data_IF_590171076465
#
_entry.id   IF_590171076465
#
_cell.length_a   1.000
_cell.length_b   1.000
_cell.length_c   1.000
_cell.angle_alpha   90.00
_cell.angle_beta   90.00
_cell.angle_gamma   90.00
#
_symmetry.space_group_name_H-M   'P 1'
#
loop_
_entity.id
_entity.type
_entity.pdbx_description
1 polymer ?
#
# COMPACT_ATOMS: atom_id res chain seq x y z
N UNK A 1 2.44 8.70 -1.68
CA UNK A 1 1.83 9.95 -1.58
C UNK A 1 3.29 11.04 -1.04
N UNK A 2 2.86 11.89 -1.80
CA UNK A 2 4.39 12.97 -1.32
C UNK A 2 3.82 13.88 -0.43
N UNK A 3 4.25 14.15 0.42
CA UNK A 3 3.86 15.53 1.63
C UNK A 3 4.80 16.06 1.56
N UNK A 4 4.44 17.78 0.92
CA UNK A 4 5.43 18.74 0.93
C UNK A 4 5.22 19.69 2.00
N UNK A 5 3.78 19.45 2.67
CA UNK A 5 4.18 20.65 3.75
C UNK A 5 3.60 19.60 4.97
N UNK A 6 3.76 20.40 6.14
CA UNK A 6 3.83 20.01 7.44
C UNK A 6 1.87 19.82 7.79
N UNK A 7 1.30 20.41 7.26
CA UNK A 7 0.36 19.94 7.44
C UNK A 7 -0.76 18.93 6.86
N UNK A 8 -0.22 17.82 6.29
CA UNK A 8 -0.32 16.70 5.27
C UNK A 8 0.89 15.89 5.98
N UNK A 9 1.71 16.22 6.35
CA UNK A 9 2.66 15.25 6.83
C UNK A 9 2.06 14.26 7.81
N UNK A 10 1.59 14.89 8.84
CA UNK A 10 0.66 14.12 10.09
C UNK A 10 0.00 13.18 9.71
N UNK A 11 -0.55 13.31 8.53
CA UNK A 11 -2.31 12.99 7.68
C UNK A 11 -1.64 11.25 7.46
N UNK A 12 -0.37 11.19 6.87
CA UNK A 12 0.41 10.20 5.86
C UNK A 12 1.67 9.82 6.07
N UNK A 13 1.63 8.46 6.78
CA UNK A 13 2.35 7.83 6.89
C UNK A 13 2.81 6.69 6.15
N UNK A 14 2.43 7.02 4.61
CA UNK A 14 2.70 5.81 3.44
C UNK A 14 4.29 5.75 3.60
N UNK A 15 4.59 5.00 2.98
CA UNK A 15 5.69 4.73 2.06
C UNK A 15 5.53 4.40 0.63
N UNK A 16 6.43 5.08 -0.38
CA UNK A 16 6.73 4.85 -1.68
C UNK A 16 7.64 4.00 -1.46
N UNK A 17 7.72 2.65 -2.32
CA UNK A 17 8.69 1.27 -2.33
C UNK A 17 8.75 1.39 -3.87
N UNK A 18 10.10 1.95 -4.23
CA UNK A 18 10.49 2.08 -5.69
C UNK A 18 10.24 1.11 -6.49
N UNK A 19 10.01 0.72 -7.50
CA UNK A 19 9.77 -0.79 -8.25
C UNK A 19 9.46 -0.19 -9.61
N UNK A 20 9.79 -1.18 -10.32
CA UNK A 20 9.77 -1.10 -12.40
C UNK A 20 8.14 -1.84 -12.18
N UNK A 21 7.30 -1.15 -12.75
CA UNK A 21 6.08 -1.36 -13.38
C UNK A 21 6.01 -3.18 -13.63
N UNK A 22 4.97 -3.82 -12.90
CA UNK A 22 5.12 -5.08 -13.50
C UNK A 22 5.87 -6.02 -12.39
N UNK A 23 6.33 -5.84 -11.28
CA UNK A 23 6.75 -6.44 -10.03
C UNK A 23 5.79 -6.63 -9.49
N UNK A 24 5.64 -8.16 -8.86
CA UNK A 24 4.88 -8.62 -8.07
C UNK A 24 4.12 -7.87 -6.32
N UNK A 25 3.54 -7.22 -6.46
CA UNK A 25 3.28 -6.88 -4.84
C UNK A 25 2.46 -8.04 -4.24
N UNK A 26 2.86 -8.24 -3.04
CA UNK A 26 2.54 -9.20 -2.12
C UNK A 26 1.98 -8.67 -0.49
N UNK A 27 0.92 -9.48 -0.34
CA UNK A 27 0.39 -9.19 1.09
C UNK A 27 1.29 -9.02 1.86
N UNK A 28 1.22 -8.44 3.31
CA UNK A 28 2.34 -7.92 4.03
C UNK A 28 2.21 -9.06 4.80
N UNK A 29 1.09 -9.52 5.03
CA UNK A 29 0.31 -10.50 6.34
C UNK A 29 -0.93 -11.19 6.02
N UNK A 30 -1.55 -12.38 6.26
CA UNK A 30 -2.91 -12.93 6.00
C UNK A 30 -3.86 -11.76 6.28
N UNK A 31 -4.91 -12.11 5.97
CA UNK A 31 -5.96 -11.41 5.63
C UNK A 31 -7.25 -11.44 4.95
N UNK A 32 -8.21 -10.52 4.50
CA UNK A 32 -9.14 -10.26 3.82
C UNK A 32 -9.26 -9.53 3.03
N UNK A 33 -9.37 -9.56 1.35
CA UNK A 33 -9.18 -8.28 0.51
C UNK A 33 -10.92 -7.85 1.34
N UNK A 34 -10.36 -6.26 1.51
CA UNK A 34 -11.47 -5.67 1.64
C UNK A 34 -12.14 -4.69 0.39
N UNK A 35 -11.15 -4.80 -0.10
CA UNK A 35 -11.51 -3.47 -0.80
C UNK A 35 -10.48 -4.00 -2.91
N UNK A 36 -10.76 -3.76 -3.95
CA UNK A 36 -9.83 -3.77 -4.85
C UNK A 36 -10.59 -3.17 -6.05
N UNK A 37 -9.82 -1.90 -6.39
CA UNK A 37 -10.29 -1.45 -7.73
C UNK A 37 -9.80 -0.13 -7.62
N UNK A 38 -10.42 0.71 -8.51
CA UNK A 38 -9.76 2.28 -8.82
C UNK A 38 -10.35 3.44 -8.16
N UNK A 39 -9.10 4.29 -7.12
CA UNK A 39 -9.37 5.40 -6.73
C UNK A 39 -8.87 6.52 -7.72
N UNK A 40 -9.54 7.81 -7.39
CA UNK A 40 -8.85 8.54 -8.02
C UNK A 40 -7.20 8.88 -7.46
N UNK A 41 -6.93 8.88 -6.54
CA UNK A 41 -5.58 9.46 -5.70
C UNK A 41 -4.63 8.47 -6.00
N UNK A 42 -5.07 7.12 -5.11
CA UNK A 42 -4.20 5.85 -5.45
C UNK A 42 -4.19 4.94 -6.53
N UNK A 43 -5.01 5.23 -7.45
CA UNK A 43 -5.39 4.03 -8.99
C UNK A 43 -5.43 3.00 -8.44
N UNK A 44 -5.12 1.56 -8.98
CA UNK A 44 -5.66 0.56 -8.56
C UNK A 44 -5.20 0.44 -7.47
N UNK A 45 -6.24 0.04 -6.23
CA UNK A 45 -5.35 -0.18 -4.90
C UNK A 45 -6.28 -1.09 -4.37
N UNK A 46 -5.54 -2.16 -3.91
CA UNK A 46 -6.32 -3.39 -3.06
C UNK A 46 -5.59 -2.93 -1.23
N UNK A 47 -7.01 -3.43 -0.31
CA UNK A 47 -6.93 -2.79 0.60
C UNK A 47 -7.35 -4.36 1.39
N UNK A 48 -6.35 -4.95 2.62
CA UNK A 48 -6.27 -6.22 3.16
C UNK A 48 -6.39 -5.49 4.65
N UNK A 49 -7.59 -6.25 5.27
CA UNK A 49 -7.77 -6.66 6.62
C UNK A 49 -7.09 -7.67 7.42
N UNK A 50 -6.53 -7.28 8.33
CA UNK A 50 -5.75 -8.33 9.03
C UNK A 50 -6.54 -8.89 10.52
N UNK A 51 -7.19 -8.18 10.90
CA UNK A 51 -8.18 -8.78 11.80
C UNK A 51 -7.56 -7.48 12.83
N UNK A 52 -8.11 -7.10 14.37
CA UNK A 52 -7.59 -5.94 14.91
C UNK A 52 -7.76 -4.76 14.78
N UNK A 53 -8.33 -4.54 13.78
CA UNK A 53 -8.67 -3.40 13.32
C UNK A 53 -7.01 -3.13 12.35
N UNK A 54 -6.32 -3.76 12.07
CA UNK A 54 -5.16 -3.72 11.13
C UNK A 54 -5.48 -3.82 9.61
N UNK A 55 -5.68 -2.57 8.80
CA UNK A 55 -5.80 -2.67 7.52
C UNK A 55 -4.10 -2.06 6.67
N UNK A 56 -4.08 -3.08 5.55
CA UNK A 56 -2.81 -2.39 4.35
C UNK A 56 -3.30 -1.98 3.54
N UNK A 57 -2.29 -0.88 3.09
CA UNK A 57 -3.08 -0.23 1.51
C UNK A 57 -1.81 -0.47 0.83
N UNK A 58 -2.73 -1.09 -0.96
CA UNK A 58 -1.37 -1.18 -1.98
C UNK A 58 -1.77 -0.09 -3.05
N UNK A 59 -1.12 0.97 -3.21
CA UNK A 59 -1.93 1.50 -4.06
C UNK A 59 -0.88 2.11 -5.33
N UNK A 60 -1.17 2.41 -6.46
CA UNK A 60 -0.63 2.60 -7.65
C UNK A 60 -0.48 1.57 -8.65
N UNK A 61 -1.30 0.39 -8.04
CA UNK A 61 -1.02 -0.80 -8.75
C UNK A 61 -0.96 -0.82 -10.35
N UNK A 62 -0.39 -1.63 -11.42
CA UNK A 62 -0.86 -1.80 -12.95
C UNK A 62 -1.95 -2.74 -12.90
N UNK A 63 -2.23 -3.92 -12.35
CA UNK A 63 -2.92 -4.58 -12.13
C UNK A 63 -3.02 -5.41 -10.90
N UNK A 64 -4.48 -5.46 -10.34
CA UNK A 64 -5.14 -6.21 -9.50
C UNK A 64 -5.24 -7.73 -9.68
N UNK A 65 -4.70 -8.70 -8.86
CA UNK A 65 -5.25 -10.02 -9.11
C UNK A 65 -6.16 -10.94 -7.84
N UNK A 66 -6.21 -9.98 -7.22
CA UNK A 66 -7.47 -10.44 -6.23
C UNK A 66 -8.54 -9.65 -6.14
N UNK A 67 -9.89 -10.41 -5.43
CA UNK A 67 -11.10 -9.97 -5.38
C UNK A 67 -11.43 -9.44 -4.50
N UNK A 68 -12.61 -8.48 -3.80
CA UNK A 68 -13.10 -8.63 -2.66
C UNK A 68 -13.33 -9.19 -2.08
N UNK A 69 -13.53 -9.65 -0.93
CA UNK A 69 -13.35 -10.89 0.30
C UNK A 69 -12.90 -12.40 0.28
N UNK A 70 -11.88 -12.30 -1.22
CA UNK A 70 -11.04 -12.89 -1.17
C UNK A 70 -9.96 -12.93 0.09
N UNK A 71 -9.31 -14.31 0.76
CA UNK A 71 -8.86 -14.54 1.56
C UNK A 71 -7.33 -14.47 1.03
N UNK A 72 -6.61 -13.81 1.44
CA UNK A 72 -5.08 -14.64 0.99
C UNK A 72 -4.00 -14.65 2.47
N UNK A 73 -2.73 -15.52 2.00
CA UNK A 73 -1.90 -15.73 3.12
C UNK A 73 -0.79 -14.50 2.79
N UNK A 74 0.18 -14.23 3.96
CA UNK A 74 1.50 -13.67 4.17
C UNK A 74 2.00 -13.83 2.51
N UNK A 75 2.45 -12.86 1.78
CA UNK A 75 3.33 -13.78 0.56
C UNK A 75 2.49 -13.96 -0.51
N UNK A 76 1.37 -13.94 -0.66
CA UNK A 76 0.65 -14.64 -1.75
C UNK A 76 0.33 -13.06 -2.70
N UNK A 77 0.69 -12.88 -3.96
CA UNK A 77 0.62 -11.96 -5.19
C UNK A 77 -0.38 -11.59 -5.08
N UNK A 78 -0.62 -10.22 -4.96
CA UNK A 78 -2.17 -9.64 -5.12
C UNK A 78 -1.91 -8.90 -5.87
N UNK A 79 -1.18 -7.98 -6.77
CA UNK A 79 -1.05 -7.44 -7.75
C UNK A 79 -0.01 -6.89 -8.36
N UNK A 80 0.37 -6.15 -9.48
CA UNK A 80 1.55 -6.17 -9.98
C UNK A 80 1.67 -4.61 -9.57
N UNK A 81 2.93 -3.98 -9.62
CA UNK A 81 3.68 -2.54 -9.50
C UNK A 81 3.29 -1.74 -10.59
N UNK A 82 3.38 -0.35 -10.18
CA UNK A 82 2.42 0.11 -11.86
C UNK A 82 2.69 1.73 -10.93
N UNK A 83 1.97 2.51 -11.73
CA UNK A 83 2.84 3.96 -12.02
C UNK A 83 0.62 4.58 -12.11
N UNK A 84 -0.61 3.86 -11.23
CA UNK A 84 -1.78 4.13 -11.82
C UNK A 84 -2.14 5.27 -10.37
N UNK A 85 -3.21 6.00 -11.02
CA UNK A 85 -3.64 7.47 -10.07
C UNK A 85 -2.76 8.40 -10.19
N UNK A 86 -2.61 9.56 -9.20
CA UNK A 86 -1.51 10.44 -9.47
C UNK A 86 -0.69 9.82 -8.53
N UNK A 87 0.46 9.56 -9.50
CA UNK A 87 1.58 9.35 -9.17
C UNK A 87 2.92 10.25 -10.48
N UNK A 88 3.92 10.34 -9.54
CA UNK A 88 5.04 10.87 -9.88
C UNK A 88 5.91 9.99 -10.82
N UNK A 89 5.71 8.81 -10.48
CA UNK A 89 6.65 7.96 -11.34
C UNK A 89 6.13 6.49 -10.69
N UNK A 90 6.81 4.97 -10.94
CA UNK A 90 6.61 3.81 -10.79
C UNK A 90 7.25 3.59 -9.34
N UNK A 91 6.43 3.26 -9.00
CA UNK A 91 6.06 3.03 -7.48
C UNK A 91 5.10 2.23 -6.61
N UNK A 92 4.95 1.62 -5.61
CA UNK A 92 4.30 1.10 -4.71
C UNK A 92 3.67 1.99 -3.61
N UNK A 93 2.66 2.68 -3.33
CA UNK A 93 2.34 3.13 -2.11
C UNK A 93 1.78 2.02 -1.09
N UNK A 94 2.34 2.13 -0.07
CA UNK A 94 2.00 1.08 1.39
C UNK A 94 1.66 2.13 2.43
N UNK A 95 0.65 2.07 3.25
CA UNK A 95 0.03 2.11 3.98
C UNK A 95 -0.70 1.27 5.05
N UNK A 96 -0.15 1.28 6.30
CA UNK A 96 -0.79 0.37 7.32
C UNK A 96 -1.89 1.78 8.14
N UNK A 97 -3.03 0.93 8.73
CA UNK A 97 -4.02 2.10 9.55
C UNK A 97 -4.48 0.70 10.32
N UNK A 98 -4.83 1.07 11.61
CA UNK A 98 -4.66 0.79 12.65
C UNK A 98 -5.39 1.57 13.85
N UNK A 99 -7.00 0.94 14.24
CA UNK A 99 -8.02 1.60 14.79
C UNK A 99 -8.54 2.87 13.63
N UNK A 100 -8.35 2.67 12.69
CA UNK A 100 -9.18 4.08 12.03
C UNK A 100 -8.00 4.85 11.45
N UNK A 101 -6.73 5.13 11.99
CA UNK A 101 -5.91 6.15 11.86
C UNK A 101 -4.39 5.22 11.19
N UNK A 102 -4.09 6.22 10.33
CA UNK A 102 -2.62 5.48 9.61
C UNK A 102 -2.24 6.06 10.65
N UNK A 103 -0.75 4.98 10.54
CA UNK A 103 0.50 4.94 11.61
C UNK A 103 1.67 4.52 10.45
N UNK A 104 2.91 4.85 11.16
CA UNK A 104 4.05 4.92 10.32
C UNK A 104 4.20 3.37 9.75
N UNK A 105 4.31 2.95 8.40
CA UNK A 105 4.65 1.10 8.38
C UNK A 105 6.05 1.41 8.88
N UNK A 106 7.25 1.88 9.15
CA UNK A 106 8.34 1.49 9.40
C UNK A 106 8.51 1.44 10.85
N UNK A 107 7.69 1.42 11.70
CA UNK A 107 7.15 0.80 13.08
C UNK A 107 6.80 -0.61 13.01
N UNK A 108 6.52 -1.19 11.81
CA UNK A 108 6.05 -2.31 11.77
C UNK A 108 7.17 -3.10 11.10
N UNK A 109 7.34 -2.57 9.95
CA UNK A 109 8.44 -3.34 8.73
C UNK A 109 9.80 -2.50 8.77
N UNK A 110 10.69 -2.47 10.24
CA UNK A 110 11.97 -1.60 9.94
C UNK A 110 12.61 -1.46 8.64
N UNK A 111 12.64 -2.96 8.43
CA UNK A 111 13.58 -3.17 6.79
C UNK A 111 13.56 -2.31 6.13
N UNK A 112 12.17 -1.71 5.71
CA UNK A 112 11.67 -0.90 4.66
C UNK A 112 12.85 0.05 4.71
N UNK A 113 13.13 0.78 5.82
CA UNK A 113 13.85 1.82 5.95
C UNK A 113 15.14 1.80 5.07
N UNK A 114 15.67 1.03 4.75
CA UNK A 114 16.85 0.27 4.05
C UNK A 114 17.01 -0.02 2.52
N UNK A 115 15.57 0.15 2.57
CA UNK A 115 15.44 -0.52 0.88
C UNK A 115 15.14 1.20 -0.01
N UNK A 116 15.38 1.00 -0.69
CA UNK A 116 14.54 2.46 -2.09
C UNK A 116 13.36 2.59 -1.81
N UNK A 117 13.10 3.42 -0.73
CA UNK A 117 11.75 4.27 -0.23
C UNK A 117 11.97 5.43 0.02
N UNK A 118 10.29 5.92 -0.22
CA UNK A 118 10.09 7.69 0.51
C UNK A 118 9.41 7.60 1.30
N UNK A 119 9.49 7.92 2.48
CA UNK A 119 8.19 7.97 3.69
C UNK A 119 7.55 9.62 3.21
N UNK A 120 6.32 9.38 3.42
CA UNK A 120 6.46 10.46 2.77
C UNK A 120 4.53 11.04 4.18
#
# INVERSE_FOLDING_TARGET
MVVSSEETVRKHFGVDIAAPIGEPVMASASGQVVFSGWTTELGNLVIIYHGNEFFTYYGHNELILVKPYEKVKRGDVISTSGNSGISSGPHLHFEIWKDGEPVDPLLYFPELNKSNISVK
#
